data_IF_764914130806
#
_entry.id   IF_764914130806
#
_cell.length_a   1.000
_cell.length_b   1.000
_cell.length_c   1.000
_cell.angle_alpha   90.00
_cell.angle_beta   90.00
_cell.angle_gamma   90.00
#
_symmetry.space_group_name_H-M   'P 1'
#
loop_
_entity.id
_entity.type
_entity.pdbx_description
1 polymer ?
#
# COMPACT_ATOMS: atom_id res chain seq x y z
N UNK A 1 62.97 -54.45 31.69
CA UNK A 1 62.42 -53.58 32.07
C UNK A 1 61.45 -52.53 31.00
N UNK A 2 59.45 -53.16 31.12
CA UNK A 2 58.83 -52.65 30.22
C UNK A 2 58.05 -51.58 30.91
N UNK A 3 58.35 -50.59 30.40
CA UNK A 3 57.58 -48.97 31.01
C UNK A 3 56.34 -48.78 30.49
N UNK A 4 55.33 -49.37 31.01
CA UNK A 4 53.42 -49.59 30.86
C UNK A 4 53.10 -47.94 30.55
N UNK A 5 52.90 -47.40 29.34
CA UNK A 5 52.04 -46.05 29.26
C UNK A 5 51.02 -46.17 29.85
N UNK A 6 50.33 -45.37 30.81
CA UNK A 6 49.10 -45.17 30.96
C UNK A 6 48.19 -44.03 30.01
N UNK A 7 47.83 -43.83 29.09
CA UNK A 7 46.94 -43.35 28.93
C UNK A 7 45.67 -42.99 29.37
N UNK A 8 45.91 -41.74 30.27
CA UNK A 8 44.39 -41.32 30.38
C UNK A 8 43.83 -40.50 29.19
N UNK A 9 41.95 -41.02 29.26
CA UNK A 9 41.42 -40.37 28.70
C UNK A 9 40.48 -39.35 29.30
N UNK A 10 40.89 -38.20 29.22
CA UNK A 10 40.14 -37.29 30.00
C UNK A 10 38.55 -36.94 29.53
N UNK A 11 37.57 -37.23 29.20
CA UNK A 11 36.54 -37.48 28.58
C UNK A 11 36.11 -36.22 29.29
N UNK A 12 35.85 -34.66 28.27
CA UNK A 12 35.19 -33.71 28.95
C UNK A 12 33.39 -34.05 28.64
N UNK A 13 33.37 -33.78 29.21
CA UNK A 13 31.88 -33.35 29.58
C UNK A 13 31.35 -31.58 29.31
N UNK A 14 30.83 -31.78 27.99
CA UNK A 14 30.38 -30.75 27.27
C UNK A 14 28.80 -30.44 27.51
N UNK A 15 29.09 -29.79 29.15
CA UNK A 15 27.14 -30.07 28.99
C UNK A 15 26.88 -28.84 28.05
N UNK A 16 25.67 -29.43 27.02
CA UNK A 16 24.74 -28.39 26.47
C UNK A 16 23.87 -28.31 27.28
N UNK A 17 24.13 -26.99 27.71
CA UNK A 17 22.72 -26.27 28.23
C UNK A 17 21.68 -26.26 27.29
N UNK A 18 20.68 -27.02 27.19
CA UNK A 18 19.72 -26.73 26.31
C UNK A 18 18.82 -25.27 26.61
N UNK A 19 19.34 -24.95 25.99
CA UNK A 19 18.07 -22.76 26.51
C UNK A 19 16.93 -23.33 25.53
N UNK A 20 15.64 -23.79 26.53
CA UNK A 20 14.41 -23.64 26.34
C UNK A 20 13.97 -22.28 25.69
N UNK A 21 13.91 -22.23 24.61
CA UNK A 21 13.21 -20.75 24.00
C UNK A 21 11.52 -20.77 24.71
N UNK A 22 11.43 -20.10 25.75
CA UNK A 22 10.14 -19.83 26.20
C UNK A 22 9.49 -18.58 24.63
N UNK A 23 8.74 -19.18 24.23
CA UNK A 23 7.92 -18.96 23.59
C UNK A 23 7.20 -18.73 24.32
N UNK A 24 6.66 -17.15 24.81
CA UNK A 24 5.60 -16.14 24.79
C UNK A 24 4.53 -16.68 23.87
N UNK A 25 3.56 -17.37 24.48
CA UNK A 25 2.32 -17.77 23.68
C UNK A 25 1.73 -16.16 24.16
N UNK A 26 1.73 -15.73 23.05
CA UNK A 26 0.69 -13.78 23.23
C UNK A 26 -1.29 -14.32 22.79
N UNK A 27 -1.12 -14.32 24.28
CA UNK A 27 -2.85 -15.04 24.98
C UNK A 27 -3.91 -14.13 23.41
N UNK A 28 -3.88 -14.96 23.33
CA UNK A 28 -5.78 -13.99 22.11
C UNK A 28 -6.41 -13.07 22.75
N UNK A 29 -5.56 -12.07 23.06
CA UNK A 29 -6.49 -10.37 23.42
C UNK A 29 -7.02 -10.32 22.06
N UNK A 30 -8.22 -10.96 21.47
CA UNK A 30 -8.88 -10.38 20.20
C UNK A 30 -9.39 -8.90 20.93
N UNK A 31 -9.07 -7.80 20.89
CA UNK A 31 -9.61 -6.65 21.12
C UNK A 31 -10.79 -6.06 20.28
N UNK A 32 -12.02 -6.76 21.30
CA UNK A 32 -13.43 -6.60 20.97
C UNK A 32 -13.20 -4.80 21.07
N UNK A 33 -13.48 -4.39 20.12
CA UNK A 33 -13.94 -2.27 19.82
C UNK A 33 -15.36 -2.86 20.74
N UNK A 34 -15.94 -2.54 21.55
CA UNK A 34 -17.15 -2.51 21.51
C UNK A 34 -17.27 -1.15 21.33
N UNK A 35 -18.40 -0.60 20.24
CA UNK A 35 -18.67 0.62 19.39
C UNK A 35 -19.64 0.57 20.53
N UNK A 36 -19.38 1.92 21.55
CA UNK A 36 -20.88 2.36 22.20
C UNK A 36 -21.14 3.49 21.46
N UNK A 37 -22.14 3.21 21.25
CA UNK A 37 -23.19 3.98 20.01
C UNK A 37 -23.29 5.17 20.90
N UNK A 38 -23.02 6.17 20.87
CA UNK A 38 -22.87 7.34 21.57
C UNK A 38 -23.98 8.41 20.19
N UNK A 39 -25.42 8.37 21.20
CA UNK A 39 -26.74 8.85 20.75
C UNK A 39 -26.15 10.46 21.40
N UNK A 40 -25.53 11.34 20.01
CA UNK A 40 -25.20 12.76 20.60
C UNK A 40 -26.82 13.61 20.34
N UNK A 41 -27.74 13.59 20.89
CA UNK A 41 -29.26 14.78 20.76
C UNK A 41 -28.11 16.12 20.64
N UNK A 42 -27.47 16.71 19.25
CA UNK A 42 -27.72 17.36 19.72
C UNK A 42 -28.32 18.98 18.84
N UNK A 43 -28.97 19.60 19.36
CA UNK A 43 -29.31 20.32 18.88
C UNK A 43 -28.98 21.38 17.85
N UNK A 44 -30.07 21.72 16.71
CA UNK A 44 -29.23 22.28 15.82
C UNK A 44 -29.96 23.62 15.75
N UNK A 45 -29.15 24.45 16.23
CA UNK A 45 -28.84 26.02 15.86
C UNK A 45 -28.50 26.29 14.74
N UNK A 46 -29.59 26.51 13.83
CA UNK A 46 -29.19 27.76 12.71
C UNK A 46 -28.17 28.72 12.74
N UNK A 47 -27.31 28.66 12.52
CA UNK A 47 -26.71 30.20 12.27
C UNK A 47 -25.64 30.09 11.23
N UNK A 48 -25.90 30.84 10.25
CA UNK A 48 -24.72 30.78 9.03
C UNK A 48 -23.53 31.11 9.10
N UNK A 49 -22.74 30.50 8.57
CA UNK A 49 -21.17 30.81 8.25
C UNK A 49 -20.16 29.46 8.02
N UNK A 50 -20.73 29.00 7.26
CA UNK A 50 -19.83 27.75 6.55
C UNK A 50 -18.72 28.41 5.59
N UNK A 51 -17.43 29.09 5.89
CA UNK A 51 -16.73 29.27 5.09
C UNK A 51 -15.83 27.61 4.50
N UNK A 52 -16.12 28.01 2.87
CA UNK A 52 -15.53 26.64 2.37
C UNK A 52 -14.67 25.82 2.78
N UNK A 53 -15.25 24.41 3.78
CA UNK A 53 -14.36 23.56 3.43
C UNK A 53 -14.41 23.32 1.68
N UNK A 54 -13.29 23.04 1.32
CA UNK A 54 -13.35 22.31 -0.19
C UNK A 54 -13.87 21.06 -0.14
N UNK A 55 -15.20 20.52 -0.25
CA UNK A 55 -14.97 19.57 -0.57
C UNK A 55 -14.85 19.22 -2.42
N UNK A 56 -13.82 18.17 -2.32
CA UNK A 56 -13.19 17.61 -3.39
C UNK A 56 -14.24 17.57 -4.58
N UNK A 57 -14.60 18.26 -5.62
CA UNK A 57 -15.61 17.99 -6.53
C UNK A 57 -15.53 16.57 -6.99
N UNK A 58 -16.74 16.11 -7.12
CA UNK A 58 -16.82 14.46 -7.72
C UNK A 58 -15.90 14.50 -8.69
N UNK A 59 -14.70 13.32 -8.81
CA UNK A 59 -14.17 12.84 -10.24
C UNK A 59 -15.12 13.13 -11.38
N UNK A 60 -15.25 13.74 -12.44
CA UNK A 60 -15.94 13.87 -13.66
C UNK A 60 -15.84 12.86 -14.06
N UNK A 61 -16.84 11.70 -14.42
CA UNK A 61 -17.11 10.46 -14.92
C UNK A 61 -16.65 11.08 -16.57
N UNK A 62 -15.61 10.74 -16.71
CA UNK A 62 -14.67 10.84 -18.11
C UNK A 62 -14.14 9.26 -18.40
N UNK A 63 -15.05 8.42 -18.85
CA UNK A 63 -14.36 7.22 -19.83
C UNK A 63 -15.47 6.41 -18.42
N UNK A 64 -16.25 5.90 -19.54
CA UNK A 64 -17.70 4.78 -19.33
C UNK A 64 -16.19 3.24 -18.70
N UNK A 65 -16.41 3.41 -16.78
CA UNK A 65 -15.75 2.14 -16.49
C UNK A 65 -16.39 1.39 -16.64
N UNK A 66 -16.18 0.33 -17.50
CA UNK A 66 -17.45 -0.65 -18.50
C UNK A 66 -17.32 -1.59 -16.36
N UNK A 67 -18.93 -2.02 -17.14
CA UNK A 67 -19.79 -2.48 -15.97
C UNK A 67 -18.72 -3.88 -15.75
N UNK A 68 -18.15 -4.61 -16.42
CA UNK A 68 -17.13 -5.82 -15.83
C UNK A 68 -15.64 -5.32 -15.37
N UNK A 69 -15.58 -4.17 -15.42
CA UNK A 69 -14.31 -3.74 -14.72
C UNK A 69 -14.51 -3.20 -13.25
N UNK A 70 -16.42 -2.65 -12.86
CA UNK A 70 -16.61 -2.87 -11.60
C UNK A 70 -16.88 -3.91 -11.07
N UNK A 71 -17.43 -5.09 -11.60
CA UNK A 71 -17.51 -6.82 -11.01
C UNK A 71 -16.13 -6.82 -10.40
N UNK A 72 -15.20 -6.71 -11.51
CA UNK A 72 -13.32 -7.27 -10.70
C UNK A 72 -13.36 -6.94 -9.49
N UNK A 73 -13.65 -5.75 -8.55
CA UNK A 73 -13.44 -5.20 -7.35
C UNK A 73 -14.54 -5.16 -6.88
N UNK A 74 -15.91 -5.83 -6.91
CA UNK A 74 -17.20 -5.83 -5.73
C UNK A 74 -16.74 -7.38 -5.17
N UNK A 75 -15.71 -8.19 -4.87
CA UNK A 75 -15.22 -8.91 -4.24
C UNK A 75 -14.25 -8.48 -3.22
N UNK A 76 -13.58 -7.39 -3.55
CA UNK A 76 -12.84 -6.97 -1.85
C UNK A 76 -13.75 -5.98 -0.90
N UNK A 77 -13.69 -6.27 0.28
CA UNK A 77 -14.54 -5.92 1.24
C UNK A 77 -14.41 -4.13 1.62
N UNK A 78 -12.72 -3.81 1.11
CA UNK A 78 -12.50 -2.93 1.71
C UNK A 78 -11.39 -2.43 1.11
N UNK A 79 -11.93 -1.33 0.09
CA UNK A 79 -10.71 -0.48 -0.59
C UNK A 79 -10.96 1.16 -0.17
N UNK A 80 -9.12 1.72 0.25
CA UNK A 80 -8.64 2.85 0.80
C UNK A 80 -7.98 3.71 -0.39
N UNK A 81 -8.21 4.96 0.11
CA UNK A 81 -7.31 5.94 -0.90
C UNK A 81 -5.52 5.81 -0.55
N UNK A 82 -5.15 5.73 -1.72
CA UNK A 82 -3.92 5.64 -1.43
C UNK A 82 -3.03 6.93 -0.57
N UNK A 83 -3.63 8.02 -0.74
CA UNK A 83 -3.50 9.29 -0.32
C UNK A 83 -4.66 9.69 0.53
N UNK A 84 -4.48 10.84 1.57
CA UNK A 84 -5.26 11.63 2.44
C UNK A 84 -6.10 12.38 1.19
N UNK A 85 -5.41 12.96 0.11
CA UNK A 85 -6.43 13.80 -0.53
C UNK A 85 -6.01 13.27 -1.94
N UNK A 86 -6.70 13.05 -2.96
CA UNK A 86 -6.77 12.16 -4.38
C UNK A 86 -7.14 13.72 -5.36
N UNK A 87 -5.68 13.90 -5.58
CA UNK A 87 -5.86 14.69 -6.86
C UNK A 87 -5.13 14.31 -8.28
N UNK A 88 -5.64 13.82 -9.17
CA UNK A 88 -4.65 13.70 -10.68
C UNK A 88 -4.36 14.50 -11.11
N UNK A 89 -3.28 14.40 -11.59
CA UNK A 89 -2.15 15.32 -12.59
C UNK A 89 -1.75 14.35 -14.01
N UNK A 90 -1.88 13.64 -13.77
CA UNK A 90 -2.22 12.64 -15.22
C UNK A 90 -2.81 11.29 -15.16
N UNK A 91 -3.59 10.92 -16.34
CA UNK A 91 -4.22 9.98 -15.99
C UNK A 91 -3.34 8.86 -16.93
N UNK A 92 -4.02 7.83 -16.81
CA UNK A 92 -3.89 6.57 -17.04
C UNK A 92 -4.29 6.57 -19.08
N UNK A 93 -3.42 6.22 -19.49
CA UNK A 93 -3.86 6.22 -21.26
C UNK A 93 -2.62 7.31 -22.07
N UNK A 94 -3.35 7.30 -23.59
CA UNK A 94 -2.04 8.10 -24.29
C UNK A 94 -2.43 9.65 -23.58
N UNK A 95 -1.01 10.31 -23.63
CA UNK A 95 -0.72 11.76 -22.94
C UNK A 95 0.74 12.23 -23.76
N UNK A 96 0.47 13.79 -23.65
CA UNK A 96 2.12 14.16 -23.68
C UNK A 96 2.74 13.78 -22.66
N UNK A 97 4.27 13.14 -23.26
CA UNK A 97 4.62 12.72 -21.81
C UNK A 97 5.64 14.33 -21.72
N UNK A 98 5.84 14.29 -20.52
CA UNK A 98 5.90 15.68 -19.94
C UNK A 98 7.91 15.61 -19.90
N UNK A 99 8.77 14.61 -20.30
CA UNK A 99 10.06 15.07 -19.95
C UNK A 99 9.78 15.45 -21.67
N UNK A 100 9.90 14.63 -22.65
CA UNK A 100 10.36 14.19 -24.03
C UNK A 100 9.05 14.71 -24.56
N UNK A 101 7.93 15.58 -24.95
CA UNK A 101 6.95 16.40 -25.16
C UNK A 101 6.46 15.49 -26.35
N UNK A 102 6.13 14.00 -26.51
CA UNK A 102 5.92 13.18 -27.51
C UNK A 102 4.50 12.35 -26.56
N UNK A 103 3.84 12.30 -27.72
CA UNK A 103 2.97 11.20 -27.54
C UNK A 103 3.43 9.71 -27.00
N UNK A 104 2.63 9.40 -25.85
CA UNK A 104 3.14 8.57 -24.89
C UNK A 104 1.77 7.53 -24.29
N UNK A 105 2.10 6.32 -24.34
CA UNK A 105 1.42 5.67 -23.44
C UNK A 105 1.85 5.76 -21.56
N UNK A 106 0.77 5.79 -21.25
CA UNK A 106 1.06 6.03 -19.27
C UNK A 106 -0.07 5.15 -19.05
N UNK A 107 0.79 4.14 -18.42
CA UNK A 107 0.43 2.56 -18.13
C UNK A 107 -0.04 2.98 -16.41
N UNK A 108 0.11 4.39 -15.77
CA UNK A 108 -0.37 4.72 -14.61
C UNK A 108 -1.31 5.90 -14.62
N UNK A 109 -1.50 5.97 -13.03
CA UNK A 109 -2.10 7.31 -12.70
C UNK A 109 -1.24 7.98 -11.44
N UNK A 110 -1.15 9.29 -12.39
CA UNK A 110 -0.27 10.33 -11.34
C UNK A 110 -0.79 10.83 -10.46
N UNK A 111 -1.05 11.01 -8.98
CA UNK A 111 -1.58 11.53 -7.80
C UNK A 111 -0.42 12.36 -7.52
N UNK A 112 -0.78 13.75 -7.04
CA UNK A 112 -0.32 15.14 -6.57
C UNK A 112 -0.05 14.14 -5.04
N UNK A 113 1.20 14.94 -5.03
CA UNK A 113 1.79 14.59 -3.41
C UNK A 113 3.39 14.88 -3.25
N UNK A 114 3.82 15.42 -2.29
CA UNK A 114 4.89 15.47 -1.57
C UNK A 114 5.29 14.88 -0.11
N UNK A 115 6.57 14.29 0.04
CA UNK A 115 6.64 13.67 1.00
C UNK A 115 5.94 13.30 2.09
N UNK A 116 4.44 12.88 1.74
CA UNK A 116 3.04 12.48 2.98
C UNK A 116 3.31 11.13 2.72
N UNK A 117 2.84 10.21 3.66
CA UNK A 117 2.22 8.30 3.28
C UNK A 117 1.60 8.31 2.52
N UNK A 118 2.55 6.59 1.60
CA UNK A 118 1.41 5.77 0.90
C UNK A 118 0.79 5.24 1.57
N UNK A 119 -0.83 4.85 1.08
CA UNK A 119 -1.20 3.85 1.80
C UNK A 119 -1.37 2.52 1.08
N UNK A 120 -1.95 1.53 1.66
CA UNK A 120 -2.25 0.47 1.06
C UNK A 120 -4.08 0.32 0.81
N UNK A 121 -4.32 0.31 -0.46
CA UNK A 121 -5.64 0.37 -0.74
C UNK A 121 -6.14 -0.80 -0.19
N UNK A 122 -5.93 -2.20 -0.07
CA UNK A 122 -6.73 -3.38 0.04
C UNK A 122 -5.77 -4.53 0.91
N UNK A 123 -6.21 -5.49 1.46
CA UNK A 123 -5.65 -6.61 1.79
C UNK A 123 -4.60 -7.63 1.10
N UNK A 124 -3.84 -7.57 1.22
CA UNK A 124 -2.52 -8.32 0.22
C UNK A 124 -1.50 -8.49 1.34
N UNK A 125 -0.44 -8.97 0.33
CA UNK A 125 1.04 -9.18 0.58
C UNK A 125 1.95 -8.16 -0.36
N UNK A 126 2.95 -7.87 0.61
CA UNK A 126 4.09 -7.20 -0.27
C UNK A 126 4.79 -8.07 -1.18
N UNK A 127 4.91 -7.94 -2.72
CA UNK A 127 5.13 -8.87 -3.77
C UNK A 127 6.68 -8.59 -4.23
N UNK A 128 6.77 -7.04 -4.19
CA UNK A 128 8.07 -6.83 -4.35
C UNK A 128 7.82 -5.11 -4.08
N UNK A 129 9.91 -5.07 -3.65
CA UNK A 129 10.49 -3.82 -3.04
C UNK A 129 11.77 -3.62 -3.93
N UNK A 130 11.91 -2.14 -4.42
CA UNK A 130 12.87 -2.34 -4.82
C UNK A 130 12.95 -0.67 -5.55
N UNK A 131 14.51 -0.72 -6.41
CA UNK A 131 14.59 0.57 -7.06
C UNK A 131 14.73 0.41 -8.51
N UNK A 132 14.79 1.32 -9.61
CA UNK A 132 14.56 1.06 -11.08
C UNK A 132 14.70 2.73 -11.53
N UNK A 133 15.61 2.65 -12.64
CA UNK A 133 15.24 4.06 -13.20
C UNK A 133 14.55 4.86 -13.42
N UNK A 134 13.20 4.03 -13.89
CA UNK A 134 11.98 4.61 -14.41
C UNK A 134 10.95 4.76 -13.00
N UNK A 135 10.88 3.61 -12.12
CA UNK A 135 9.74 3.79 -11.29
C UNK A 135 10.57 4.32 -10.07
N UNK A 136 11.93 4.49 -9.73
CA UNK A 136 12.47 4.81 -8.99
C UNK A 136 12.33 4.03 -7.40
N UNK A 137 11.97 4.79 -6.42
CA UNK A 137 11.87 3.35 -5.28
C UNK A 137 10.40 3.28 -5.44
N UNK A 138 10.06 1.90 -5.07
CA UNK A 138 8.57 1.36 -5.84
C UNK A 138 8.08 0.29 -4.73
N UNK A 139 7.16 0.04 -4.34
CA UNK A 139 6.46 -1.13 -3.52
C UNK A 139 5.20 -1.37 -4.27
N UNK A 140 5.25 -2.98 -4.90
CA UNK A 140 4.34 -3.87 -5.22
C UNK A 140 3.54 -4.70 -4.32
N UNK A 141 1.99 -4.27 -4.41
CA UNK A 141 1.20 -5.14 -3.48
C UNK A 141 0.86 -6.07 -3.96
N UNK A 142 0.57 -7.51 -3.90
CA UNK A 142 -0.42 -8.27 -4.28
C UNK A 142 -1.81 -8.74 -3.71
N UNK A 143 -2.72 -8.27 -4.43
CA UNK A 143 -4.30 -8.06 -3.88
C UNK A 143 -5.38 -9.36 -4.53
N UNK A 144 -5.06 -10.57 -4.50
CA UNK A 144 -5.12 -11.73 -5.22
C UNK A 144 -5.03 -11.33 -6.69
N UNK A 145 -5.73 -11.20 -7.40
CA UNK A 145 -5.45 -10.85 -9.26
C UNK A 145 -4.83 -9.83 -9.36
N UNK A 146 -5.14 -8.62 -8.18
CA UNK A 146 -4.49 -7.44 -8.39
C UNK A 146 -3.31 -7.35 -8.46
N UNK A 147 -2.36 -6.77 -8.61
CA UNK A 147 -0.78 -6.30 -8.63
C UNK A 147 -0.77 -4.48 -8.58
N UNK A 148 -0.86 -3.80 -7.37
CA UNK A 148 -0.84 -2.42 -7.66
C UNK A 148 0.47 -1.52 -7.29
N UNK A 149 1.17 -0.82 -7.84
CA UNK A 149 2.19 -0.38 -7.52
C UNK A 149 2.50 0.84 -7.32
N UNK A 150 3.03 1.37 -5.89
CA UNK A 150 3.28 2.65 -5.63
C UNK A 150 4.69 2.97 -5.98
N UNK A 151 4.96 4.09 -7.14
CA UNK A 151 6.26 4.82 -7.34
C UNK A 151 6.71 5.94 -6.87
N UNK A 152 8.10 6.28 -6.97
CA UNK A 152 8.54 7.33 -7.24
C UNK A 152 8.73 7.59 -5.47
N UNK A 153 8.74 6.75 -4.61
CA UNK A 153 8.91 7.00 -3.50
C UNK A 153 10.18 7.32 -2.86
N UNK A 154 10.06 7.98 -1.94
CA UNK A 154 11.48 9.19 -1.31
C UNK A 154 12.16 7.95 -0.07
N UNK A 155 11.06 7.02 0.64
CA UNK A 155 11.24 6.29 1.06
C UNK A 155 10.37 4.60 1.36
N UNK A 156 10.99 3.48 1.63
CA UNK A 156 9.91 2.38 1.48
C UNK A 156 10.10 2.32 3.40
N UNK A 157 8.73 1.71 3.44
CA UNK A 157 8.47 1.35 5.35
C UNK A 157 8.55 -0.17 5.36
N UNK A 158 7.47 -1.01 4.60
CA UNK A 158 7.24 -2.51 4.08
C UNK A 158 8.27 -3.32 4.11
N UNK A 159 8.37 -4.64 3.82
CA UNK A 159 9.16 -5.38 3.17
C UNK A 159 8.85 -6.73 2.55
N UNK A 160 9.43 -7.08 1.75
CA UNK A 160 8.57 -8.42 0.72
C UNK A 160 8.32 -9.36 1.66
N UNK A 161 6.97 -10.05 1.54
CA UNK A 161 6.58 -11.15 1.95
C UNK A 161 5.41 -10.24 3.41
N UNK A 162 5.57 -9.25 4.04
CA UNK A 162 4.68 -8.47 4.67
C UNK A 162 3.65 -8.55 4.59
N UNK A 163 2.59 -8.95 5.24
CA UNK A 163 0.94 -8.69 4.71
C UNK A 163 0.44 -7.41 5.21
N UNK A 164 -0.37 -6.86 4.73
CA UNK A 164 -0.75 -5.29 4.82
C UNK A 164 -2.30 -5.59 4.63
N UNK A 165 -2.89 -4.64 4.85
CA UNK A 165 -4.23 -4.13 5.23
C UNK A 165 -4.45 -2.86 4.87
N UNK A 166 -5.88 -2.34 4.16
CA UNK A 166 -6.59 -0.88 3.79
C UNK A 166 -6.09 -0.40 4.95
N UNK A 167 -4.85 1.11 4.55
CA UNK A 167 -4.36 1.99 5.35
C UNK A 167 -3.59 2.01 5.77
N UNK A 168 -2.86 0.65 5.86
CA UNK A 168 -1.07 0.77 6.48
C UNK A 168 -0.25 1.09 5.32
N UNK A 169 0.64 2.40 6.31
CA UNK A 169 1.39 3.16 5.42
C UNK A 169 2.51 2.00 4.53
N UNK A 170 2.52 2.16 3.05
CA UNK A 170 3.84 1.41 2.84
C UNK A 170 4.78 1.87 2.43
N UNK A 171 5.24 3.24 2.39
CA UNK A 171 6.11 4.00 1.85
C UNK A 171 5.60 5.38 2.24
N UNK A 172 6.90 6.42 1.93
CA UNK A 172 6.64 7.96 1.47
C UNK A 172 6.70 8.56 0.21
N UNK A 173 5.63 9.39 -0.64
CA UNK A 173 5.75 9.60 -1.63
C UNK A 173 7.18 10.92 -1.87
N UNK A 174 7.51 10.61 -3.23
CA UNK A 174 8.42 11.23 -3.73
C UNK A 174 9.09 11.88 -4.24
N UNK A 175 10.47 11.87 -5.34
CA UNK A 175 10.91 12.34 -6.91
C UNK A 175 11.59 11.46 -7.17
N UNK A 176 11.58 10.38 -7.07
CA UNK A 176 12.93 9.08 -7.43
C UNK A 176 12.56 8.42 -8.73
N UNK A 177 13.72 8.43 -9.22
CA UNK A 177 13.41 7.81 -10.49
C UNK A 177 13.03 8.59 -12.36
N UNK A 178 12.22 8.37 -12.84
CA UNK A 178 11.96 8.80 -14.28
C UNK A 178 10.93 9.82 -13.83
N UNK A 179 10.80 11.06 -13.07
CA UNK A 179 9.94 11.54 -12.38
C UNK A 179 10.42 13.31 -12.71
N UNK A 180 9.19 14.18 -13.10
CA UNK A 180 9.51 15.71 -12.96
C UNK A 180 9.25 16.48 -11.58
N UNK A 181 9.04 16.12 -10.79
CA UNK A 181 8.65 16.63 -9.62
C UNK A 181 7.49 15.83 -8.71
N UNK A 182 7.73 16.01 -7.25
CA UNK A 182 6.94 15.19 -6.43
C UNK A 182 5.09 14.61 -7.06
N UNK A 183 5.11 13.28 -7.30
CA UNK A 183 4.00 12.49 -7.23
C UNK A 183 3.93 11.38 -7.02
N UNK A 184 2.74 10.93 -6.45
CA UNK A 184 2.71 8.89 -6.22
C UNK A 184 2.35 8.98 -7.87
N UNK A 185 3.17 7.97 -8.10
CA UNK A 185 2.88 7.20 -9.72
C UNK A 185 2.18 5.99 -9.25
N UNK A 186 0.77 5.45 -9.55
CA UNK A 186 0.27 4.27 -8.55
C UNK A 186 -0.28 3.42 -10.30
N UNK A 187 0.49 2.01 -10.74
CA UNK A 187 -0.25 1.46 -11.60
C UNK A 187 -1.25 0.23 -10.87
N UNK A 188 -1.54 -0.49 -11.93
CA UNK A 188 -2.75 -1.36 -11.80
C UNK A 188 -2.40 -2.51 -12.19
N UNK A 189 -2.31 -4.13 -12.27
CA UNK A 189 -2.53 -4.88 -13.42
C UNK A 189 -3.37 -5.67 -12.60
N UNK A 190 -4.34 -6.33 -13.68
CA UNK A 190 -4.91 -7.82 -13.14
C UNK A 190 -4.56 -8.68 -14.02
N UNK A 191 -4.29 -10.34 -13.54
CA UNK A 191 -3.93 -11.04 -14.37
C UNK A 191 -3.14 -10.89 -15.71
N UNK A 192 -2.07 -9.99 -14.80
CA UNK A 192 -0.92 -9.55 -15.83
C UNK A 192 -0.57 -8.71 -16.95
N UNK A 193 -2.35 -8.10 -16.69
CA UNK A 193 -2.35 -7.02 -17.81
C UNK A 193 -2.37 -5.55 -16.89
N UNK A 194 -1.95 -4.48 -17.75
CA UNK A 194 -2.04 -3.23 -17.30
C UNK A 194 -3.68 -3.11 -17.39
N UNK A 195 -4.61 -1.73 -16.28
CA UNK A 195 -5.50 -1.79 -15.92
C UNK A 195 -5.64 -0.44 -15.62
N UNK A 196 -6.61 0.51 -16.05
CA UNK A 196 -6.78 2.08 -15.30
C UNK A 196 -6.81 1.90 -14.15
N UNK A 197 -6.01 2.39 -13.30
CA UNK A 197 -6.18 2.97 -11.50
C UNK A 197 -7.60 3.10 -11.50
N UNK A 198 -8.29 3.88 -11.81
CA UNK A 198 -8.80 4.74 -11.94
C UNK A 198 -10.12 3.57 -11.54
N UNK A 199 -10.46 2.82 -11.48
CA UNK A 199 -11.23 0.99 -11.08
C UNK A 199 -11.01 1.40 -9.22
N UNK A 200 -10.51 1.46 -8.63
CA UNK A 200 -9.97 1.21 -6.92
C UNK A 200 -11.00 2.57 -6.85
N UNK A 201 -10.55 3.80 -7.15
CA UNK A 201 -11.62 4.95 -6.55
C UNK A 201 -13.11 4.49 -6.50
N UNK A 202 -13.16 4.41 -8.10
CA UNK A 202 -14.86 3.96 -8.17
C UNK A 202 -15.60 2.81 -6.93
N UNK A 203 -14.53 1.86 -6.79
CA UNK A 203 -15.14 1.00 -5.34
C UNK A 203 -15.10 1.84 -4.08
N UNK A 204 -14.41 2.62 -3.98
CA UNK A 204 -14.45 3.33 -2.55
C UNK A 204 -15.61 4.30 -2.39
N UNK A 205 -16.29 4.92 -3.97
CA UNK A 205 -16.99 5.32 -4.19
C UNK A 205 -18.59 5.50 -3.98
N UNK A 206 -18.94 3.73 -3.93
CA UNK A 206 -19.99 3.34 -3.66
C UNK A 206 -20.69 3.43 -2.31
N UNK A 207 -21.76 4.15 -2.12
CA UNK A 207 -22.25 3.75 -0.95
C UNK A 207 -22.63 2.27 -0.17
N UNK A 208 -22.73 1.77 0.99
CA UNK A 208 -22.92 0.47 1.53
C UNK A 208 -24.44 0.99 1.38
#
# INVERSE_FOLDING_TARGET
>A
MKRKIVVLWIISYLAVSSAKAQFNTVSDNVCRYKVKKVEENIPFSANNDVDSLAINPPLQETDSVDSKQKQWISGYPSITYPLKSIKVTSPYGYRRDPITGKQSWHNGLDLRAKNEPAYAMMDGIVEKVGYDNRSGNYVTLRHGKFYISYCHLSSIIVRKGESVFPGIIVGVTGNTGRSTGGHLHLTCKKDGKSVNPTILFIANSSPL
#
